data_IF_683195215380
#
_entry.id   IF_683195215380
#
_cell.length_a   1.000
_cell.length_b   1.000
_cell.length_c   1.000
_cell.angle_alpha   90.00
_cell.angle_beta   90.00
_cell.angle_gamma   90.00
#
_symmetry.space_group_name_H-M   'P 1'
#
loop_
_entity.id
_entity.type
_entity.pdbx_description
1 polymer ?
#
# COMPACT_ATOMS: atom_id res chain seq x y z
N UNK A 1 -70.39 31.79 -33.31
CA UNK A 1 -70.54 30.55 -32.54
C UNK A 1 -69.38 29.93 -33.43
N UNK A 2 -68.30 29.33 -33.76
CA UNK A 2 -67.58 29.79 -32.58
C UNK A 2 -65.56 29.84 -33.18
N UNK A 3 -64.80 30.49 -32.52
CA UNK A 3 -63.88 31.05 -32.54
C UNK A 3 -62.68 29.69 -32.88
N UNK A 4 -62.30 29.32 -33.57
CA UNK A 4 -61.11 27.98 -33.59
C UNK A 4 -59.87 28.57 -33.51
N UNK A 5 -58.98 28.62 -32.54
CA UNK A 5 -57.69 28.95 -31.73
C UNK A 5 -56.78 28.61 -32.54
N UNK A 6 -56.13 28.71 -33.52
CA UNK A 6 -54.60 28.73 -33.61
C UNK A 6 -53.99 28.12 -32.58
N UNK A 7 -53.60 27.02 -32.66
CA UNK A 7 -52.44 26.99 -31.22
C UNK A 7 -51.22 26.52 -32.36
N UNK A 8 -50.51 27.84 -31.81
CA UNK A 8 -49.11 27.72 -32.39
C UNK A 8 -48.02 27.08 -31.29
N UNK A 9 -47.94 25.36 -32.42
CA UNK A 9 -46.87 25.14 -31.54
C UNK A 9 -45.19 25.76 -31.81
N UNK A 10 -44.91 26.14 -30.70
CA UNK A 10 -43.54 26.95 -30.77
C UNK A 10 -42.74 25.76 -30.28
N UNK A 11 -42.48 24.83 -31.22
CA UNK A 11 -40.83 24.01 -31.48
C UNK A 11 -39.85 25.37 -30.55
N UNK A 12 -39.63 25.01 -29.23
CA UNK A 12 -38.14 24.76 -28.95
C UNK A 12 -37.64 24.15 -29.07
N UNK A 13 -36.73 24.75 -30.64
CA UNK A 13 -35.50 24.22 -31.12
C UNK A 13 -34.51 24.83 -29.71
N UNK A 14 -34.63 22.95 -29.06
CA UNK A 14 -33.12 23.01 -28.29
C UNK A 14 -32.35 22.64 -29.21
N UNK A 15 -31.17 24.26 -29.69
CA UNK A 15 -30.29 23.85 -30.61
C UNK A 15 -29.46 23.05 -30.35
N UNK A 16 -29.45 21.99 -31.06
CA UNK A 16 -28.21 20.81 -30.62
C UNK A 16 -26.74 21.27 -30.60
N UNK A 17 -26.46 22.26 -30.13
CA UNK A 17 -25.09 22.58 -29.65
C UNK A 17 -23.79 21.89 -30.03
N UNK A 18 -23.32 21.71 -31.21
CA UNK A 18 -22.58 20.66 -31.20
C UNK A 18 -20.90 20.70 -30.90
N UNK A 19 -20.46 20.05 -30.27
CA UNK A 19 -19.18 20.21 -29.63
C UNK A 19 -18.27 20.87 -30.37
N UNK A 20 -17.30 21.80 -30.05
CA UNK A 20 -16.29 22.33 -30.52
C UNK A 20 -14.94 21.79 -30.58
N UNK A 21 -14.41 21.84 -31.92
CA UNK A 21 -12.68 21.47 -31.72
C UNK A 21 -12.04 21.43 -30.62
N UNK A 22 -11.96 22.85 -29.83
CA UNK A 22 -12.08 23.31 -28.85
C UNK A 22 -11.83 22.70 -27.62
N UNK A 23 -13.44 22.83 -27.44
CA UNK A 23 -13.81 22.04 -26.62
C UNK A 23 -13.02 20.93 -26.45
N UNK A 24 -13.29 20.09 -27.27
CA UNK A 24 -12.87 18.27 -27.48
C UNK A 24 -11.50 18.63 -27.18
N UNK A 25 -10.33 19.48 -27.71
CA UNK A 25 -9.56 19.64 -27.23
C UNK A 25 -9.08 19.79 -25.78
N UNK A 26 -9.55 20.89 -25.03
CA UNK A 26 -9.54 21.37 -23.97
C UNK A 26 -9.84 20.04 -23.10
N UNK A 27 -10.81 19.27 -23.42
CA UNK A 27 -11.62 18.07 -22.29
C UNK A 27 -10.44 16.82 -22.69
N UNK A 28 -10.31 16.79 -23.72
CA UNK A 28 -8.67 15.81 -24.12
C UNK A 28 -7.39 16.14 -23.14
N UNK A 29 -7.00 17.86 -23.11
CA UNK A 29 -5.94 18.09 -22.10
C UNK A 29 -6.56 17.83 -21.18
N UNK A 30 -7.43 18.47 -20.43
CA UNK A 30 -7.99 18.33 -18.85
C UNK A 30 -8.11 16.68 -18.50
N UNK A 31 -8.52 15.66 -19.27
CA UNK A 31 -8.44 14.26 -18.96
C UNK A 31 -6.91 13.54 -19.28
N UNK A 32 -6.30 13.65 -19.69
CA UNK A 32 -4.74 13.56 -19.78
C UNK A 32 -3.89 14.19 -18.43
N UNK A 33 -4.37 15.33 -18.11
CA UNK A 33 -3.83 15.94 -16.74
C UNK A 33 -4.23 15.64 -15.68
N UNK A 34 -5.44 15.23 -15.65
CA UNK A 34 -6.10 14.60 -14.73
C UNK A 34 -5.58 13.43 -14.19
N UNK A 35 -5.15 12.42 -15.45
CA UNK A 35 -4.86 10.93 -15.50
C UNK A 35 -3.52 10.94 -14.92
N UNK A 36 -2.32 11.73 -15.50
CA UNK A 36 -1.33 12.27 -14.80
C UNK A 36 -1.12 11.97 -13.40
N UNK A 37 -1.91 12.91 -12.44
CA UNK A 37 -2.09 12.58 -11.06
C UNK A 37 -2.32 11.55 -10.50
N UNK A 38 -3.16 11.13 -10.72
CA UNK A 38 -3.71 9.67 -10.47
C UNK A 38 -2.87 8.46 -10.67
N UNK A 39 -1.85 8.54 -11.62
CA UNK A 39 -0.92 7.32 -11.51
C UNK A 39 0.50 8.06 -10.71
N UNK A 40 0.60 9.35 -10.90
CA UNK A 40 1.95 9.76 -9.60
C UNK A 40 1.84 9.28 -8.26
N UNK A 41 0.31 9.53 -7.51
CA UNK A 41 -0.37 9.29 -6.39
C UNK A 41 -0.15 7.71 -6.23
N UNK A 42 -0.73 6.18 -7.04
CA UNK A 42 -0.39 5.22 -7.12
C UNK A 42 0.75 4.86 -6.58
N UNK A 43 2.00 5.10 -6.59
CA UNK A 43 3.59 4.73 -6.84
C UNK A 43 3.52 5.17 -5.27
N UNK A 44 3.43 6.04 -4.26
CA UNK A 44 3.53 6.69 -3.35
C UNK A 44 2.66 5.96 -2.23
N UNK A 45 1.04 4.87 -2.83
CA UNK A 45 0.66 4.21 -1.90
C UNK A 45 1.16 2.91 -2.35
N UNK A 46 1.59 2.23 -3.30
CA UNK A 46 1.98 0.66 -3.34
C UNK A 46 3.38 1.11 -2.36
N UNK A 47 3.62 1.86 -2.34
CA UNK A 47 5.50 1.82 -1.50
C UNK A 47 5.33 1.80 0.20
N UNK A 48 4.40 2.93 0.02
CA UNK A 48 3.87 2.96 1.84
C UNK A 48 3.34 1.37 2.34
N UNK A 49 2.95 0.52 1.22
CA UNK A 49 1.63 -0.75 1.72
C UNK A 49 2.83 -1.80 1.86
N UNK A 50 4.29 -1.52 0.79
CA UNK A 50 4.97 -2.77 1.28
C UNK A 50 5.94 -2.32 2.29
N UNK A 51 5.97 -1.30 2.77
CA UNK A 51 6.98 -0.58 3.59
C UNK A 51 6.21 -1.22 4.92
N UNK A 52 4.58 -1.33 5.21
CA UNK A 52 3.98 -1.27 5.83
C UNK A 52 3.99 -2.90 6.04
N UNK A 53 3.96 -3.60 5.45
CA UNK A 53 3.84 -5.34 5.00
C UNK A 53 5.02 -5.39 5.79
N UNK A 54 5.93 -4.85 5.40
CA UNK A 54 7.30 -5.64 6.03
C UNK A 54 7.64 -5.16 7.23
N UNK A 55 7.02 -4.46 8.15
CA UNK A 55 7.06 -3.27 9.24
C UNK A 55 6.21 -4.21 10.21
N UNK A 56 4.82 -5.13 9.46
CA UNK A 56 3.96 -6.28 10.25
C UNK A 56 4.67 -7.50 10.30
N UNK A 57 5.72 -8.34 9.22
CA UNK A 57 5.86 -8.97 9.27
C UNK A 57 7.21 -8.74 10.06
N UNK A 58 8.39 -8.37 10.08
CA UNK A 58 9.22 -8.16 11.51
C UNK A 58 8.21 -8.12 12.74
N UNK A 59 7.63 -7.84 13.38
CA UNK A 59 6.51 -7.93 14.49
C UNK A 59 6.10 -8.93 14.73
N UNK A 60 5.59 -9.86 13.24
CA UNK A 60 4.73 -11.14 13.97
C UNK A 60 6.17 -11.73 13.97
N UNK A 61 7.22 -11.85 13.52
CA UNK A 61 8.40 -12.52 13.84
C UNK A 61 8.79 -12.21 15.44
N UNK A 62 8.80 -10.68 16.02
CA UNK A 62 9.52 -10.73 17.22
C UNK A 62 8.11 -11.17 18.08
N UNK A 63 6.90 -10.95 18.40
CA UNK A 63 6.06 -11.98 18.98
C UNK A 63 6.28 -13.13 18.92
N UNK A 64 6.59 -14.34 17.98
CA UNK A 64 7.14 -15.38 18.09
C UNK A 64 8.02 -15.83 18.66
N UNK A 65 8.94 -14.66 18.16
CA UNK A 65 10.60 -14.59 19.05
C UNK A 65 9.82 -14.38 21.37
N UNK A 66 9.16 -13.53 20.84
CA UNK A 66 8.86 -13.71 22.78
C UNK A 66 8.08 -15.00 22.88
N UNK A 67 7.21 -15.57 22.55
CA UNK A 67 6.44 -16.34 22.78
C UNK A 67 7.43 -17.81 22.90
N UNK A 68 8.16 -18.07 21.89
CA UNK A 68 9.30 -18.89 22.14
C UNK A 68 10.30 -18.72 23.22
N UNK A 69 11.12 -17.49 23.44
CA UNK A 69 11.79 -17.48 24.88
C UNK A 69 10.61 -17.42 26.12
N UNK A 70 9.42 -16.88 26.16
CA UNK A 70 8.47 -17.33 27.52
C UNK A 70 8.65 -18.53 27.59
N UNK A 71 8.30 -19.47 26.55
CA UNK A 71 8.52 -21.32 26.83
C UNK A 71 9.72 -21.46 27.78
N UNK A 72 10.55 -20.51 26.46
CA UNK A 72 12.37 -21.38 26.72
C UNK A 72 13.61 -20.61 27.50
N UNK A 73 13.08 -19.88 28.87
CA UNK A 73 14.02 -18.83 29.33
C UNK A 73 15.44 -18.63 29.59
N UNK A 74 16.16 -20.25 29.18
CA UNK A 74 17.49 -20.36 28.88
C UNK A 74 17.54 -20.89 28.01
N UNK A 75 17.05 -20.68 26.89
CA UNK A 75 17.05 -20.94 25.40
C UNK A 75 17.90 -19.26 24.47
N UNK A 76 19.29 -19.65 24.20
CA UNK A 76 19.59 -18.20 23.53
C UNK A 76 19.06 -18.27 22.19
N UNK A 77 18.68 -16.59 21.62
CA UNK A 77 18.24 -16.30 20.81
C UNK A 77 19.04 -17.04 19.73
N UNK A 78 20.31 -16.54 19.91
CA UNK A 78 21.44 -16.97 18.24
C UNK A 78 21.55 -18.53 17.63
N UNK A 79 20.72 -19.13 18.89
CA UNK A 79 20.72 -20.29 18.19
C UNK A 79 19.71 -21.77 18.08
N UNK A 80 18.35 -20.39 18.06
CA UNK A 80 17.15 -20.54 17.30
C UNK A 80 17.19 -21.12 16.23
N UNK A 81 16.25 -22.27 16.04
CA UNK A 81 15.91 -22.52 14.45
C UNK A 81 15.01 -22.30 13.89
N UNK A 82 14.50 -22.32 12.32
CA UNK A 82 12.71 -21.51 11.81
C UNK A 82 12.03 -22.49 12.55
N UNK A 83 12.04 -24.07 12.50
CA UNK A 83 11.30 -24.62 13.48
C UNK A 83 10.90 -24.54 14.72
N UNK A 84 11.79 -24.20 15.60
CA UNK A 84 11.29 -23.24 17.17
C UNK A 84 10.28 -22.79 17.22
N UNK A 85 10.50 -21.43 15.76
CA UNK A 85 9.43 -19.91 15.80
C UNK A 85 8.31 -20.24 14.95
N UNK A 86 8.40 -21.17 14.11
CA UNK A 86 7.27 -21.44 13.28
C UNK A 86 5.86 -21.62 14.03
N UNK A 87 5.90 -22.51 15.27
CA UNK A 87 4.24 -22.50 16.15
C UNK A 87 4.25 -21.04 16.72
N UNK A 88 4.81 -20.44 16.94
CA UNK A 88 4.26 -18.91 17.61
C UNK A 88 4.19 -17.78 16.66
N UNK A 89 4.34 -18.19 15.42
CA UNK A 89 3.52 -17.10 14.21
C UNK A 89 2.58 -17.20 13.96
N UNK A 90 1.74 -15.67 14.10
CA UNK A 90 0.76 -15.69 13.64
C UNK A 90 -0.20 -16.59 12.67
N UNK A 91 -1.02 -16.37 12.45
CA UNK A 91 -1.54 -17.37 11.48
C UNK A 91 -1.85 -17.11 10.02
N UNK A 92 -1.60 -17.65 9.10
CA UNK A 92 -1.30 -17.15 8.15
C UNK A 92 0.08 -17.11 7.41
N UNK A 93 1.07 -17.88 8.23
CA UNK A 93 2.74 -18.14 7.78
C UNK A 93 3.35 -19.16 7.79
N UNK A 94 3.75 -19.43 6.70
CA UNK A 94 4.42 -20.87 6.40
C UNK A 94 5.60 -21.38 6.50
N UNK A 95 6.33 -19.89 7.39
CA UNK A 95 7.67 -20.07 7.34
C UNK A 95 7.68 -18.08 7.79
N UNK A 96 9.16 -18.32 8.17
CA UNK A 96 9.71 -16.83 8.22
C UNK A 96 9.64 -15.90 7.28
N UNK A 97 8.91 -14.92 7.08
CA UNK A 97 8.66 -13.93 6.33
C UNK A 97 9.89 -13.74 5.43
N UNK A 98 9.66 -13.44 4.13
CA UNK A 98 10.63 -12.55 3.23
C UNK A 98 10.26 -11.42 2.39
N UNK A 99 9.50 -10.51 2.95
CA UNK A 99 9.27 -8.98 2.13
C UNK A 99 9.95 -8.84 1.28
N UNK A 100 9.35 -7.65 -0.04
CA UNK A 100 9.96 -7.21 -0.68
C UNK A 100 10.32 -5.38 -0.20
N UNK A 101 11.64 -5.09 -0.65
CA UNK A 101 11.71 -3.94 -0.70
C UNK A 101 10.90 -3.27 -1.54
N UNK A 102 11.29 -1.77 -1.24
CA UNK A 102 10.70 -0.60 -2.39
C UNK A 102 11.12 -1.10 -3.76
N UNK A 103 12.25 -1.57 -4.01
CA UNK A 103 12.99 -1.85 -5.17
C UNK A 103 12.44 -3.08 -5.91
N UNK A 104 11.59 -4.02 -5.27
CA UNK A 104 11.44 -5.74 -5.13
C UNK A 104 12.10 -6.37 -5.24
N UNK A 105 13.24 -6.08 -3.91
CA UNK A 105 14.40 -7.31 -4.05
C UNK A 105 13.77 -7.96 -3.22
N UNK A 106 14.16 -9.39 -2.55
CA UNK A 106 13.32 -9.98 -1.16
C UNK A 106 14.05 -9.70 -0.42
N UNK A 107 14.02 -9.32 1.04
CA UNK A 107 14.28 -9.09 2.22
C UNK A 107 14.25 -10.68 2.92
N UNK A 108 15.94 -11.17 3.75
CA UNK A 108 15.86 -11.66 4.29
C UNK A 108 15.38 -11.55 5.99
N UNK A 109 14.86 -11.68 6.77
CA UNK A 109 14.64 -11.48 8.25
C UNK A 109 15.25 -12.48 8.97
N UNK A 110 16.28 -11.45 9.33
CA UNK A 110 17.67 -11.68 10.80
C UNK A 110 16.66 -11.89 12.39
N UNK A 111 16.26 -13.71 12.44
CA UNK A 111 15.17 -13.89 13.81
C UNK A 111 16.46 -14.06 15.07
N UNK A 112 17.92 -13.96 14.69
CA UNK A 112 18.88 -14.06 15.02
C UNK A 112 18.97 -13.21 16.29
N UNK A 113 18.52 -11.95 15.99
CA UNK A 113 18.50 -11.12 17.46
C UNK A 113 16.87 -10.30 17.60
N UNK A 114 17.20 -9.65 18.67
CA UNK A 114 16.20 -9.30 19.43
C UNK A 114 16.31 -7.82 19.31
N UNK A 115 15.67 -6.85 19.56
CA UNK A 115 14.68 -7.15 18.08
C UNK A 115 15.40 -7.48 16.51
N UNK A 116 14.34 -8.53 16.11
CA UNK A 116 14.38 -8.93 14.46
C UNK A 116 14.85 -7.68 13.86
N UNK A 117 15.39 -7.85 12.12
CA UNK A 117 15.91 -6.60 11.63
C UNK A 117 16.05 -6.88 10.37
N UNK A 118 15.55 -6.45 8.90
CA UNK A 118 16.32 -7.02 8.01
C UNK A 118 17.95 -7.51 8.15
N UNK A 119 18.70 -8.35 7.30
CA UNK A 119 19.89 -8.92 7.06
C UNK A 119 20.38 -7.65 6.58
N UNK A 120 20.12 -6.94 5.65
CA UNK A 120 20.73 -5.75 4.96
C UNK A 120 20.75 -4.70 5.29
N UNK A 121 20.07 -4.71 7.05
CA UNK A 121 19.68 -3.16 7.46
C UNK A 121 18.44 -2.40 7.24
N UNK A 122 18.09 -2.85 5.91
CA UNK A 122 16.91 -2.10 5.49
C UNK A 122 15.68 -1.67 6.15
N UNK A 123 15.52 -0.56 6.34
CA UNK A 123 14.62 0.05 7.34
C UNK A 123 13.31 0.79 6.33
N UNK A 124 12.26 -0.51 6.20
CA UNK A 124 10.83 0.15 5.99
C UNK A 124 10.36 1.35 5.88
N UNK A 125 11.01 2.42 7.13
CA UNK A 125 10.53 3.92 7.10
C UNK A 125 11.13 4.84 6.00
N UNK A 126 12.36 4.00 5.54
CA UNK A 126 13.52 4.68 4.75
C UNK A 126 13.88 5.92 5.37
N UNK A 127 13.24 6.03 7.15
CA UNK A 127 14.24 6.87 7.72
C UNK A 127 14.80 6.37 8.57
N UNK A 128 16.35 7.19 9.32
CA UNK A 128 17.08 6.54 10.15
C UNK A 128 16.45 7.30 11.75
N UNK A 129 16.18 8.05 11.94
CA UNK A 129 15.51 8.46 13.18
C UNK A 129 14.26 7.98 13.81
N UNK A 130 13.81 6.96 13.29
CA UNK A 130 12.11 7.01 13.68
C UNK A 130 12.61 4.73 13.87
N UNK A 131 11.83 4.60 14.38
CA UNK A 131 11.95 2.95 15.00
C UNK A 131 12.02 1.95 13.90
N UNK A 132 12.47 1.13 13.73
CA UNK A 132 12.84 0.13 12.50
C UNK A 132 11.41 -0.55 12.08
N UNK A 133 10.36 -0.65 12.68
CA UNK A 133 9.17 -0.67 12.05
C UNK A 133 8.18 0.12 12.13
N UNK A 134 8.16 1.44 11.70
CA UNK A 134 7.60 2.17 12.11
C UNK A 134 7.40 3.23 10.96
N UNK A 135 6.18 3.15 10.16
CA UNK A 135 5.90 3.34 8.78
C UNK A 135 4.92 4.14 8.86
N UNK A 136 5.67 5.83 8.98
CA UNK A 136 5.13 6.76 8.79
C UNK A 136 4.97 7.90 9.20
N UNK A 137 6.74 8.28 9.51
CA UNK A 137 7.25 9.62 10.04
C UNK A 137 6.48 10.57 8.60
N UNK A 138 5.73 11.66 8.89
CA UNK A 138 5.14 12.71 7.80
C UNK A 138 6.35 13.44 7.52
#
# INVERSE_FOLDING_TARGET
>A
MKHASSFSQRRDLAGSRGMTLIEMSLSLALLLGMTSIVVFSMAGISDWKRARDAGLDLRAVYIAQKGYLSDHPTASISSVVTADLLPYLPQGFSGIPSPEDLAGNILTVNYKVVPPRFSNGYDPSGATDDGLWDVGKP
#
